data_IF_039429123462
#
_entry.id   IF_039429123462
#
_cell.length_a   1.000
_cell.length_b   1.000
_cell.length_c   1.000
_cell.angle_alpha   90.00
_cell.angle_beta   90.00
_cell.angle_gamma   90.00
#
_symmetry.space_group_name_H-M   'P 1'
#
loop_
_entity.id
_entity.type
_entity.pdbx_description
1 polymer ?
#
# COMPACT_ATOMS: atom_id res chain seq x y z
N UNK A 1 -13.39 -10.79 14.12
CA UNK A 1 -11.95 -11.61 14.16
C UNK A 1 -11.17 -10.57 13.21
N UNK A 2 -10.02 -10.10 13.80
CA UNK A 2 -8.98 -9.21 12.97
C UNK A 2 -8.37 -10.04 12.10
N UNK A 3 -7.79 -9.45 10.81
CA UNK A 3 -7.25 -10.54 10.09
C UNK A 3 -6.14 -9.83 9.16
N UNK A 4 -4.92 -10.95 9.28
CA UNK A 4 -3.48 -10.17 9.59
C UNK A 4 -2.81 -10.99 8.49
N UNK A 5 -2.84 -10.44 6.97
CA UNK A 5 -2.03 -11.28 5.95
C UNK A 5 -0.53 -11.04 5.96
N UNK A 6 0.03 -11.28 6.67
CA UNK A 6 1.62 -10.73 6.71
C UNK A 6 2.03 -11.41 5.24
N UNK A 7 2.26 -11.96 5.27
CA UNK A 7 2.50 -12.79 3.50
C UNK A 7 2.55 -12.08 2.25
N UNK A 8 0.85 -12.09 2.36
CA UNK A 8 0.76 -11.01 1.25
C UNK A 8 0.88 -9.68 1.68
N UNK A 9 0.98 -8.92 2.42
CA UNK A 9 1.18 -7.82 2.74
C UNK A 9 2.70 -7.57 2.58
N UNK A 10 3.73 -8.22 2.73
CA UNK A 10 5.10 -8.29 2.70
C UNK A 10 5.35 -8.62 1.15
N UNK A 11 4.57 -9.57 0.22
CA UNK A 11 4.73 -9.72 -0.62
C UNK A 11 4.12 -8.48 -1.22
N UNK A 12 3.26 -8.15 -1.27
CA UNK A 12 2.62 -6.64 -2.26
C UNK A 12 3.67 -5.51 -1.79
N UNK A 13 3.51 -5.50 -0.96
CA UNK A 13 4.78 -4.38 -0.05
C UNK A 13 6.43 -4.39 -1.30
N UNK A 14 7.03 -5.55 -1.80
CA UNK A 14 8.07 -6.15 -2.06
C UNK A 14 7.91 -5.59 -3.51
N UNK A 15 6.84 -6.09 -4.17
CA UNK A 15 5.89 -6.14 -5.55
C UNK A 15 5.75 -4.74 -5.86
N UNK A 16 5.64 -3.51 -5.27
CA UNK A 16 5.45 -2.37 -5.16
C UNK A 16 6.95 -2.02 -5.14
N UNK A 17 7.54 -1.99 -4.75
CA UNK A 17 9.06 -1.66 -4.18
C UNK A 17 9.57 -1.62 -5.13
N UNK A 18 9.57 -3.25 -6.07
CA UNK A 18 9.99 -3.65 -7.56
C UNK A 18 9.78 -3.05 -8.87
N UNK A 19 8.23 -3.27 -8.50
CA UNK A 19 7.70 -2.71 -9.67
C UNK A 19 8.46 -1.92 -10.59
N UNK A 20 8.24 -1.58 -12.26
CA UNK A 20 8.51 -0.78 -13.22
C UNK A 20 7.88 0.63 -13.11
N UNK A 21 7.60 1.17 -12.41
CA UNK A 21 6.68 2.80 -12.11
C UNK A 21 6.73 3.23 -13.07
N UNK A 22 6.14 3.37 -14.66
CA UNK A 22 5.99 5.19 -14.77
C UNK A 22 5.10 6.12 -14.34
N UNK A 23 4.18 5.54 -13.72
CA UNK A 23 3.24 6.44 -12.98
C UNK A 23 2.29 7.35 -13.70
N UNK A 24 1.88 6.09 -14.44
CA UNK A 24 0.85 6.56 -15.98
C UNK A 24 -0.41 5.63 -15.25
N UNK A 25 -1.51 5.60 -16.21
CA UNK A 25 -2.60 5.13 -15.77
C UNK A 25 -2.72 3.69 -16.73
N UNK A 26 -1.84 3.30 -17.34
CA UNK A 26 -1.13 2.34 -17.84
C UNK A 26 -0.55 1.40 -16.80
N UNK A 27 0.31 1.58 -16.03
CA UNK A 27 0.52 1.22 -14.75
C UNK A 27 -0.13 0.17 -13.87
N UNK A 28 -1.64 1.01 -13.86
CA UNK A 28 -2.88 -0.22 -12.79
C UNK A 28 -2.87 -1.57 -13.46
N UNK A 29 -3.39 -2.03 -14.79
CA UNK A 29 -3.40 -3.38 -15.01
C UNK A 29 -2.66 -3.91 -15.01
N UNK A 30 -0.74 -3.53 -15.24
CA UNK A 30 0.40 -4.25 -15.44
C UNK A 30 0.56 -4.50 -13.86
N UNK A 31 0.19 -3.51 -12.81
CA UNK A 31 0.22 -3.68 -11.41
C UNK A 31 -0.93 -4.96 -10.95
N UNK A 32 -1.49 -4.58 -11.38
CA UNK A 32 -2.90 -5.55 -11.15
C UNK A 32 -2.19 -6.85 -11.65
N UNK A 33 -1.95 -7.08 -12.23
CA UNK A 33 -1.49 -8.06 -13.37
C UNK A 33 -0.72 -9.32 -12.12
N UNK A 34 0.32 -8.46 -11.98
CA UNK A 34 1.70 -8.86 -11.09
C UNK A 34 1.18 -9.34 -9.39
N UNK A 35 0.19 -8.50 -9.10
CA UNK A 35 0.01 -8.81 -7.90
C UNK A 35 -1.57 -9.38 -7.70
N UNK A 36 -2.06 -10.19 -8.29
CA UNK A 36 -3.18 -10.59 -8.22
C UNK A 36 -4.61 -10.17 -8.33
N UNK A 37 -4.98 -9.09 -8.52
CA UNK A 37 -5.36 -8.27 -8.68
C UNK A 37 -6.72 -7.64 -9.86
N UNK A 38 -7.96 -7.50 -8.94
CA UNK A 38 -8.68 -7.19 -10.14
C UNK A 38 -9.15 -5.63 -10.46
N UNK A 39 -9.02 -5.30 -11.53
CA UNK A 39 -9.32 -3.95 -11.93
C UNK A 39 -10.57 -3.74 -12.35
N UNK A 40 -11.26 -2.96 -11.52
CA UNK A 40 -12.77 -2.73 -11.28
C UNK A 40 -13.26 -1.79 -12.68
N UNK A 41 -12.67 -0.32 -12.28
CA UNK A 41 -13.05 0.37 -13.03
C UNK A 41 -12.00 1.49 -12.86
N UNK A 42 -11.93 2.43 -14.02
CA UNK A 42 -10.79 3.59 -14.12
C UNK A 42 -12.29 4.68 -14.49
N UNK A 43 -12.24 5.58 -13.51
CA UNK A 43 -13.06 6.72 -13.84
C UNK A 43 -12.02 8.16 -14.21
N UNK A 44 -12.51 9.57 -14.55
CA UNK A 44 -11.36 10.31 -14.40
C UNK A 44 -10.61 11.01 -13.91
N UNK A 45 -11.01 10.60 -12.71
CA UNK A 45 -9.98 11.32 -11.68
C UNK A 45 -9.24 10.09 -10.93
N UNK A 46 -9.95 8.88 -10.94
CA UNK A 46 -9.37 7.97 -9.89
C UNK A 46 -9.72 6.36 -10.68
N UNK A 47 -9.31 4.92 -9.74
CA UNK A 47 -9.61 3.77 -10.51
C UNK A 47 -9.88 3.02 -9.41
N UNK A 48 -10.48 2.06 -9.00
CA UNK A 48 -10.95 0.90 -8.31
C UNK A 48 -10.20 -0.14 -8.56
N UNK A 49 -9.44 -0.76 -7.62
CA UNK A 49 -9.15 -2.05 -8.00
C UNK A 49 -9.81 -3.08 -6.70
N UNK A 50 -9.78 -4.25 -6.83
CA UNK A 50 -9.80 -5.40 -5.26
C UNK A 50 -8.70 -5.97 -5.30
N UNK A 51 -8.13 -5.89 -4.12
CA UNK A 51 -6.76 -6.36 -3.84
C UNK A 51 -7.02 -8.10 -3.16
N UNK A 52 -5.96 -8.65 -3.66
CA UNK A 52 -5.69 -10.42 -3.08
C UNK A 52 -5.41 -10.79 -1.99
N UNK A 53 -5.73 -9.38 -1.24
CA UNK A 53 -5.33 -9.72 0.42
C UNK A 53 -6.45 -10.48 1.03
N UNK A 54 -6.14 -11.32 1.74
CA UNK A 54 -7.08 -11.75 2.69
C UNK A 54 -7.26 -10.58 4.06
N UNK A 55 -8.03 -9.51 3.59
CA UNK A 55 -8.87 -8.62 4.56
C UNK A 55 -10.00 -8.64 4.32
N UNK A 56 -10.79 -7.77 5.20
CA UNK A 56 -12.50 -7.27 5.17
C UNK A 56 -12.20 -6.36 4.09
N UNK A 57 -11.41 -5.30 3.79
CA UNK A 57 -12.25 -4.41 2.81
C UNK A 57 -10.80 -4.47 2.10
N UNK A 58 -11.33 -4.98 0.64
CA UNK A 58 -10.07 -5.55 -0.29
C UNK A 58 -10.35 -4.09 -1.71
N UNK A 59 -11.21 -3.29 -1.50
CA UNK A 59 -10.98 -2.32 -2.19
C UNK A 59 -9.72 -1.36 -2.31
N UNK A 60 -9.26 -1.26 -3.12
CA UNK A 60 -8.11 0.10 -3.86
C UNK A 60 -8.58 0.83 -4.24
N UNK A 61 -8.28 2.05 -3.71
CA UNK A 61 -8.45 3.23 -4.61
C UNK A 61 -7.51 4.13 -5.36
N UNK A 62 -7.05 4.34 -6.64
CA UNK A 62 -6.07 4.51 -7.04
C UNK A 62 -6.13 6.32 -7.60
N UNK A 63 -5.59 7.08 -7.41
CA UNK A 63 -5.75 9.27 -7.37
C UNK A 63 -5.24 8.88 -8.80
N UNK A 64 -5.93 9.32 -9.74
CA UNK A 64 -5.01 10.14 -11.01
C UNK A 64 -5.11 11.33 -11.18
N UNK A 65 -4.50 11.92 -11.72
CA UNK A 65 -4.31 13.58 -12.73
C UNK A 65 -4.52 13.70 -14.00
N UNK A 66 -5.35 14.40 -14.34
CA UNK A 66 -5.77 14.51 -15.62
C UNK A 66 -4.63 15.39 -16.48
N UNK A 67 -3.62 14.22 -17.55
CA UNK A 67 -3.18 14.82 -18.56
C UNK A 67 -2.78 13.69 -19.21
N UNK A 68 -1.91 13.86 -20.22
CA UNK A 68 -1.60 12.86 -21.40
C UNK A 68 -0.62 12.22 -21.77
N UNK A 69 -0.41 10.74 -21.34
CA UNK A 69 -1.27 10.01 -20.65
C UNK A 69 -1.86 10.57 -19.43
N UNK A 70 -2.98 9.86 -18.33
CA UNK A 70 -3.23 10.69 -17.47
C UNK A 70 -1.77 9.66 -16.41
N UNK A 71 -2.12 10.70 -15.14
CA UNK A 71 -0.75 10.14 -14.39
C UNK A 71 -1.62 10.15 -13.36
N UNK A 72 -0.83 8.61 -12.88
CA UNK A 72 -1.13 7.59 -11.62
C UNK A 72 -0.28 9.10 -10.41
N UNK A 73 -1.25 9.22 -9.32
CA UNK A 73 -0.29 9.52 -8.51
C UNK A 73 -0.24 9.11 -7.14
N UNK A 74 -1.04 8.16 -6.75
CA UNK A 74 -1.20 7.19 -5.78
C UNK A 74 -2.29 6.04 -5.71
N UNK A 75 -2.00 5.09 -5.11
CA UNK A 75 -2.81 3.98 -4.76
C UNK A 75 -2.68 3.26 -3.20
N UNK A 76 -3.64 3.36 -2.43
CA UNK A 76 -3.56 2.83 -0.80
C UNK A 76 -4.21 1.65 -0.59
N UNK A 77 -4.03 0.64 -0.54
CA UNK A 77 -4.25 -1.07 -0.08
C UNK A 77 -4.08 -0.56 1.56
N UNK A 78 -5.51 -1.53 1.86
CA UNK A 78 -5.38 -2.24 3.11
C UNK A 78 -4.47 -3.37 3.45
N UNK A 79 -3.80 -3.04 4.43
CA UNK A 79 -2.84 -4.57 4.86
C UNK A 79 -3.48 -5.35 5.74
N UNK A 80 -4.19 -4.35 6.81
CA UNK A 80 -4.32 -5.30 8.03
C UNK A 80 -5.57 -4.50 8.61
N UNK A 81 -6.39 -5.15 9.13
CA UNK A 81 -7.24 -4.58 10.11
C UNK A 81 -8.17 -5.14 11.26
N UNK A 82 -8.46 -3.96 12.21
CA UNK A 82 -8.80 -4.55 13.65
C UNK A 82 -9.99 -5.23 13.80
N UNK A 83 -10.21 -5.65 13.70
CA UNK A 83 -12.00 -6.65 14.29
C UNK A 83 -12.39 -6.05 15.04
N UNK A 84 -13.62 -5.52 15.36
CA UNK A 84 -14.39 -4.81 16.30
C UNK A 84 -14.31 -4.81 18.02
N UNK A 85 -13.77 -5.61 18.32
CA UNK A 85 -12.90 -5.81 19.78
C UNK A 85 -11.43 -5.76 19.63
N UNK A 86 -10.70 -5.09 18.86
CA UNK A 86 -9.53 -5.30 18.58
C UNK A 86 -8.61 -4.27 19.35
N UNK A 87 -7.17 -4.70 20.05
CA UNK A 87 -6.51 -3.27 20.54
C UNK A 87 -5.56 -2.84 19.43
N UNK A 88 -5.60 -1.12 19.56
CA UNK A 88 -4.66 -0.34 18.75
C UNK A 88 -3.51 -0.74 18.70
N UNK A 89 -2.83 -1.58 19.67
CA UNK A 89 -1.50 -2.00 20.26
C UNK A 89 -1.61 -3.27 18.52
N UNK A 90 -2.66 -4.07 18.42
CA UNK A 90 -2.20 -4.78 17.42
C UNK A 90 -1.80 -4.53 16.39
N UNK A 91 -2.30 -3.35 15.79
CA UNK A 91 -1.96 -2.90 14.55
C UNK A 91 -0.44 -2.44 14.56
N UNK A 92 0.16 -1.28 15.81
CA UNK A 92 1.25 -1.16 16.17
C UNK A 92 2.60 -2.16 15.87
N UNK A 93 2.07 -3.01 16.50
CA UNK A 93 2.56 -4.38 16.49
C UNK A 93 2.61 -5.00 15.06
N UNK A 94 1.75 -5.13 14.30
CA UNK A 94 1.78 -5.68 12.55
C UNK A 94 2.80 -4.60 12.15
N UNK A 95 2.70 -3.52 12.54
CA UNK A 95 3.61 -2.38 11.35
C UNK A 95 4.95 -2.33 11.77
N UNK A 96 5.69 -3.49 13.34
CA UNK A 96 6.44 -3.41 13.51
C UNK A 96 7.07 -4.84 12.89
N UNK A 97 6.04 -5.65 12.85
CA UNK A 97 6.60 -6.86 12.47
C UNK A 97 7.21 -6.91 10.88
N UNK A 98 5.82 -6.34 10.27
CA UNK A 98 5.86 -6.01 8.53
C UNK A 98 7.39 -5.17 8.27
N UNK A 99 7.75 -4.85 9.08
CA UNK A 99 8.87 -3.29 8.86
C UNK A 99 9.81 -3.91 8.93
N UNK A 100 10.13 -5.41 10.38
CA UNK A 100 11.14 -5.83 10.33
C UNK A 100 11.56 -7.04 9.25
N UNK A 101 10.31 -7.46 8.60
CA UNK A 101 10.41 -8.39 7.73
C UNK A 101 11.16 -7.64 6.03
N UNK A 102 10.52 -6.65 5.87
CA UNK A 102 11.03 -5.91 5.00
C UNK A 102 12.37 -4.88 4.59
N UNK A 103 13.06 -4.73 6.01
CA UNK A 103 13.97 -3.71 6.22
C UNK A 103 15.37 -4.31 5.57
N UNK A 104 15.65 -5.77 6.06
CA UNK A 104 16.38 -6.56 5.26
C UNK A 104 16.52 -6.59 3.25
N UNK A 105 15.01 -6.16 3.00
CA UNK A 105 15.57 -6.57 1.89
C UNK A 105 15.23 -4.85 0.64
N UNK A 106 14.88 -3.94 1.56
CA UNK A 106 15.01 -2.52 0.90
C UNK A 106 15.86 -1.95 1.35
N UNK A 107 16.93 -2.31 2.90
CA UNK A 107 17.12 -1.15 3.36
C UNK A 107 16.54 -0.77 4.46
N UNK A 108 17.35 0.44 5.19
CA UNK A 108 16.42 1.39 6.37
C UNK A 108 15.40 2.44 5.57
N UNK A 109 14.38 2.16 6.73
CA UNK A 109 13.10 2.85 5.88
C UNK A 109 14.03 4.95 6.35
N UNK A 110 13.39 5.35 5.13
CA UNK A 110 13.63 6.86 5.32
C UNK A 110 13.52 7.33 6.14
N UNK A 111 11.87 7.31 7.17
CA UNK A 111 11.28 8.06 8.23
C UNK A 111 10.47 6.82 8.96
N UNK A 112 10.61 7.00 10.29
CA UNK A 112 9.90 6.09 11.38
C UNK A 112 9.36 7.15 12.21
N UNK A 113 8.04 7.08 12.44
CA UNK A 113 7.51 8.32 13.04
C UNK A 113 6.02 7.00 13.86
N UNK A 114 6.59 7.22 15.57
CA UNK A 114 5.96 6.48 16.34
C UNK A 114 4.18 7.01 17.07
N UNK A 115 4.37 8.42 17.06
CA UNK A 115 3.49 9.32 17.53
C UNK A 115 2.39 10.53 16.25
N UNK A 116 1.44 10.49 16.32
CA UNK A 116 -0.02 10.30 17.02
C UNK A 116 -0.07 8.57 16.08
N UNK A 117 0.35 8.28 15.25
CA UNK A 117 0.20 6.68 14.54
C UNK A 117 1.62 6.45 14.37
N UNK A 118 1.61 4.77 14.28
CA UNK A 118 2.58 4.16 14.06
C UNK A 118 2.84 4.07 12.24
N UNK A 119 3.89 4.67 11.78
CA UNK A 119 4.15 4.56 10.37
C UNK A 119 5.49 4.47 9.81
N UNK A 120 5.99 4.46 8.50
CA UNK A 120 7.61 3.92 7.87
C UNK A 120 7.25 4.16 6.41
N UNK A 121 8.64 4.93 6.23
CA UNK A 121 8.45 5.31 4.90
C UNK A 121 9.76 4.72 4.40
N UNK A 122 9.57 4.12 3.18
CA UNK A 122 10.92 4.12 2.15
C UNK A 122 10.59 4.70 0.63
N UNK A 123 11.99 5.45 1.09
CA UNK A 123 12.18 6.40 -0.43
C UNK A 123 12.89 5.75 -1.11
N UNK A 124 12.62 5.28 -2.05
CA UNK A 124 12.78 4.28 -3.40
C UNK A 124 13.30 5.11 -4.37
N UNK A 125 14.28 4.97 -5.60
CA UNK A 125 14.14 5.90 -6.95
C UNK A 125 13.08 6.07 -7.43
N UNK A 126 12.39 5.30 -7.74
CA UNK A 126 10.95 5.25 -8.52
C UNK A 126 9.93 5.38 -7.71
N UNK A 127 9.39 5.17 -6.39
CA UNK A 127 8.43 4.67 -5.57
C UNK A 127 8.86 4.98 -4.12
N UNK A 128 7.74 6.31 -3.29
CA UNK A 128 7.65 6.05 -1.95
C UNK A 128 6.76 5.07 -1.32
N UNK A 129 6.73 4.30 -0.31
CA UNK A 129 6.01 3.40 0.21
C UNK A 129 6.16 3.80 1.48
N UNK A 130 4.68 4.22 2.06
CA UNK A 130 4.41 4.67 3.59
C UNK A 130 3.49 3.55 4.18
N UNK A 131 4.12 2.43 5.11
CA UNK A 131 3.12 1.71 5.85
C UNK A 131 2.48 2.82 7.33
N UNK A 132 1.27 2.89 6.93
CA UNK A 132 0.99 3.65 8.27
C UNK A 132 -0.34 3.19 9.04
N UNK A 133 -0.29 2.64 10.45
CA UNK A 133 -1.97 2.90 11.21
C UNK A 133 -2.78 3.73 11.26
N UNK A 134 -3.63 3.58 11.11
CA UNK A 134 -4.87 4.63 11.13
C UNK A 134 -5.86 4.39 11.16
N UNK A 135 -7.15 4.82 12.22
CA UNK A 135 -8.66 4.91 12.04
C UNK A 135 -8.55 3.09 12.55
N UNK A 136 -7.85 2.38 13.26
CA UNK A 136 -8.25 0.68 12.98
C UNK A 136 -8.08 0.05 11.80
N UNK A 137 -7.06 0.88 10.74
CA UNK A 137 -6.82 -0.22 9.93
C UNK A 137 -5.12 0.32 9.85
N UNK A 138 -4.18 -0.80 8.84
CA UNK A 138 -3.42 -0.67 8.64
C UNK A 138 -3.17 -0.44 6.91
N UNK A 139 -2.63 0.39 6.17
CA UNK A 139 -2.60 1.15 5.02
C UNK A 139 -1.07 0.72 4.27
N UNK A 140 -0.96 0.60 3.18
CA UNK A 140 0.30 0.85 2.66
C UNK A 140 -0.45 1.57 1.37
N UNK A 141 0.64 3.13 1.59
CA UNK A 141 0.63 3.62 0.01
C UNK A 141 2.10 4.02 -0.80
N UNK A 142 1.58 3.55 -1.42
CA UNK A 142 1.90 3.64 -3.10
C UNK A 142 1.90 5.10 -3.94
N UNK A 143 3.26 5.99 -4.00
CA UNK A 143 3.41 6.92 -4.55
C UNK A 143 4.09 7.30 -4.76
N UNK A 144 3.65 8.21 -6.25
CA UNK A 144 4.72 8.69 -7.11
C UNK A 144 5.54 9.44 -6.61
N UNK A 145 6.54 9.90 -6.56
CA UNK A 145 8.46 10.65 -6.43
C UNK A 145 7.82 11.94 -6.71
N UNK A 146 7.47 11.83 -8.18
CA UNK A 146 7.22 13.36 -8.52
C UNK A 146 5.79 13.89 -9.23
N UNK A 147 4.89 13.73 -7.71
CA UNK A 147 3.72 13.97 -7.82
C UNK A 147 3.71 15.83 -7.64
#
# INVERSE_FOLDING_TARGET
MSRFDMDGATALVLAAARFDWTWRIYDLPRFCRVVGWELVNIGSEGAEMLAGLNVQHRSVVAYLKESTPRKLLWMSPVLAERGESGSPRLLSDYVSALRAIIEPQLGNPAMVTTKPSYSVTWQLPNVTLTIKSIHGVVLLRIINPAR
#
